data_IF_589973742319
#
_entry.id   IF_589973742319
#
_cell.length_a   1.000
_cell.length_b   1.000
_cell.length_c   1.000
_cell.angle_alpha   90.00
_cell.angle_beta   90.00
_cell.angle_gamma   90.00
#
_symmetry.space_group_name_H-M   'P 1'
#
loop_
_entity.id
_entity.type
_entity.pdbx_description
1 polymer ?
#
# COMPACT_ATOMS: atom_id res chain seq x y z
N UNK A 1 -70.21 55.93 -23.33
CA UNK A 1 -69.11 55.67 -24.70
C UNK A 1 -67.89 55.94 -24.34
N UNK A 2 -67.85 54.68 -24.89
CA UNK A 2 -66.11 53.97 -25.19
C UNK A 2 -65.18 54.53 -24.80
N UNK A 3 -64.42 53.28 -23.26
CA UNK A 3 -63.32 53.04 -23.08
C UNK A 3 -62.70 51.60 -22.86
N UNK A 4 -62.13 51.85 -24.75
CA UNK A 4 -61.18 50.62 -24.24
C UNK A 4 -59.93 50.33 -22.97
N UNK A 5 -60.00 48.60 -23.06
CA UNK A 5 -58.94 48.06 -21.76
C UNK A 5 -58.62 46.78 -22.90
N UNK A 6 -56.98 47.28 -23.24
CA UNK A 6 -56.33 47.00 -23.97
C UNK A 6 -56.16 45.16 -23.58
N UNK A 7 -55.99 44.17 -24.11
CA UNK A 7 -55.93 42.86 -23.56
C UNK A 7 -53.89 42.23 -24.51
N UNK A 8 -53.31 42.67 -23.18
CA UNK A 8 -52.09 41.97 -23.81
C UNK A 8 -51.88 40.50 -23.88
N UNK A 9 -51.67 39.74 -24.80
CA UNK A 9 -51.01 38.25 -25.34
C UNK A 9 -49.88 38.24 -25.25
N UNK A 10 -48.72 38.01 -24.39
CA UNK A 10 -47.15 37.33 -24.74
C UNK A 10 -47.69 35.96 -24.10
N UNK A 11 -46.46 35.02 -25.21
CA UNK A 11 -46.69 33.91 -25.19
C UNK A 11 -45.49 32.95 -24.32
N UNK A 12 -46.04 31.74 -23.96
CA UNK A 12 -45.23 30.84 -22.99
C UNK A 12 -44.32 30.17 -23.86
N UNK A 13 -43.11 30.17 -23.80
CA UNK A 13 -42.06 29.38 -24.52
C UNK A 13 -41.87 28.36 -23.97
N UNK A 14 -42.17 27.22 -24.26
CA UNK A 14 -41.67 25.46 -23.33
C UNK A 14 -39.80 25.25 -24.02
N UNK A 15 -39.10 25.79 -23.41
CA UNK A 15 -37.75 25.18 -23.50
C UNK A 15 -37.72 23.87 -23.02
N UNK A 16 -37.79 22.82 -23.88
CA UNK A 16 -37.36 21.49 -23.77
C UNK A 16 -35.54 21.46 -23.47
N UNK A 17 -35.25 20.66 -22.49
CA UNK A 17 -33.85 20.65 -22.00
C UNK A 17 -33.37 19.45 -22.44
N UNK A 18 -32.24 19.44 -23.53
CA UNK A 18 -31.87 17.75 -23.94
C UNK A 18 -30.95 17.33 -22.82
N UNK A 19 -31.76 16.27 -22.59
CA UNK A 19 -30.10 15.21 -21.62
C UNK A 19 -29.18 14.64 -22.62
N UNK A 20 -27.90 15.67 -22.07
CA UNK A 20 -26.89 14.89 -22.91
C UNK A 20 -26.19 13.97 -21.76
N UNK A 21 -25.82 13.06 -22.04
CA UNK A 21 -25.31 11.84 -21.54
C UNK A 21 -23.86 12.45 -21.63
N UNK A 22 -23.38 12.26 -21.29
CA UNK A 22 -21.58 12.39 -21.03
C UNK A 22 -21.28 10.78 -20.79
N UNK A 23 -20.75 10.43 -22.30
CA UNK A 23 -19.73 9.05 -21.73
C UNK A 23 -18.66 9.48 -21.28
N UNK A 24 -18.35 8.56 -19.94
CA UNK A 24 -17.15 9.30 -19.80
C UNK A 24 -15.82 8.48 -20.26
N UNK A 25 -15.10 9.36 -19.71
CA UNK A 25 -13.70 9.01 -20.60
C UNK A 25 -12.67 7.62 -21.00
N UNK A 26 -13.53 7.43 -22.19
CA UNK A 26 -12.42 6.27 -22.63
C UNK A 26 -11.08 5.72 -22.87
N UNK A 27 -10.28 5.40 -21.99
CA UNK A 27 -8.95 5.85 -21.78
C UNK A 27 -8.23 5.02 -23.36
N UNK A 28 -7.86 5.62 -23.88
CA UNK A 28 -7.26 5.35 -25.21
C UNK A 28 -6.36 3.95 -25.17
N UNK A 29 -6.51 3.22 -26.01
CA UNK A 29 -5.42 1.87 -25.97
C UNK A 29 -4.19 2.78 -26.12
N UNK A 30 -3.02 2.08 -24.50
CA UNK A 30 -2.05 2.30 -24.53
C UNK A 30 -1.88 3.17 -23.93
N UNK A 31 -2.70 4.42 -23.16
CA UNK A 31 -2.57 5.15 -21.59
C UNK A 31 -2.67 4.88 -20.49
N UNK A 32 -1.61 5.04 -19.87
CA UNK A 32 -1.39 4.51 -18.14
C UNK A 32 -2.74 5.33 -17.48
N UNK A 33 -3.39 4.28 -16.85
CA UNK A 33 -4.47 4.65 -15.73
C UNK A 33 -3.96 5.37 -15.46
N UNK A 34 -5.07 6.50 -14.68
CA UNK A 34 -4.64 7.67 -13.53
C UNK A 34 -4.43 7.05 -12.28
N UNK A 35 -3.67 7.12 -11.66
CA UNK A 35 -3.12 6.65 -10.29
C UNK A 35 -4.21 6.72 -9.50
N UNK A 36 -5.01 7.35 -9.40
CA UNK A 36 -6.42 7.17 -8.08
C UNK A 36 -7.10 5.65 -8.80
N UNK A 37 -7.35 5.45 -9.74
CA UNK A 37 -8.15 4.24 -10.74
C UNK A 37 -6.98 3.22 -10.45
N UNK A 38 -6.08 3.33 -10.38
CA UNK A 38 -5.18 2.37 -10.13
C UNK A 38 -5.31 1.73 -8.91
N UNK A 39 -5.36 2.75 -7.81
CA UNK A 39 -5.65 1.98 -6.55
C UNK A 39 -7.00 1.78 -6.74
N UNK A 40 -8.28 2.63 -6.94
CA UNK A 40 -10.00 1.90 -6.66
C UNK A 40 -9.46 0.57 -7.67
N UNK A 41 -9.52 0.24 -8.54
CA UNK A 41 -9.55 -0.93 -9.59
C UNK A 41 -9.24 -2.24 -9.26
N UNK A 42 -8.63 -1.93 -8.46
CA UNK A 42 -7.98 -3.33 -7.59
C UNK A 42 -8.97 -4.92 -7.50
N UNK A 43 -8.73 -6.00 -7.84
CA UNK A 43 -9.26 -7.01 -7.22
C UNK A 43 -8.24 -7.73 -6.21
N UNK A 44 -9.08 -8.04 -5.21
CA UNK A 44 -8.05 -8.44 -4.11
C UNK A 44 -8.17 -10.44 -3.94
N UNK A 45 -7.26 -10.42 -3.27
CA UNK A 45 -6.52 -9.90 -2.23
C UNK A 45 -5.42 -9.21 -3.24
N UNK A 46 -4.64 -8.10 -2.28
CA UNK A 46 -3.89 -6.73 -2.82
C UNK A 46 -2.54 -6.82 -1.81
N UNK A 47 -1.46 -7.11 -2.53
CA UNK A 47 -0.04 -7.54 -1.86
C UNK A 47 0.65 -6.79 -1.97
N UNK A 48 1.73 -6.35 -1.34
CA UNK A 48 2.93 -5.20 -1.67
C UNK A 48 4.08 -6.08 -1.35
N UNK A 49 5.27 -5.48 -2.16
CA UNK A 49 6.84 -5.74 -2.07
C UNK A 49 7.32 -4.95 -1.43
N UNK A 50 7.86 -4.95 -0.08
CA UNK A 50 8.67 -4.22 0.26
C UNK A 50 10.56 -4.50 -0.07
N UNK A 51 10.78 -4.21 -0.62
CA UNK A 51 12.34 -3.96 -1.47
C UNK A 51 12.72 -5.23 -1.80
N UNK A 52 12.62 -6.79 -1.38
CA UNK A 52 12.45 -7.69 -1.54
C UNK A 52 11.37 -8.41 -2.23
N UNK A 53 11.64 -9.43 -3.48
CA UNK A 53 10.71 -10.16 -4.04
C UNK A 53 10.14 -11.59 -3.43
N UNK A 54 9.33 -12.18 -4.16
CA UNK A 54 8.76 -13.67 -3.84
C UNK A 54 9.98 -14.51 -3.81
N UNK A 55 10.48 -15.39 -3.21
CA UNK A 55 11.51 -16.26 -3.31
C UNK A 55 11.53 -17.65 -3.91
N UNK A 56 10.04 -18.21 -3.39
CA UNK A 56 9.29 -19.40 -4.08
C UNK A 56 8.72 -20.02 -5.18
N UNK A 57 9.12 -18.72 -6.12
CA UNK A 57 8.72 -18.59 -7.68
C UNK A 57 9.96 -18.60 -8.76
N UNK A 58 10.56 -20.12 -8.40
CA UNK A 58 11.97 -19.98 -8.98
C UNK A 58 11.72 -20.29 -10.32
N UNK A 59 12.13 -19.31 -11.40
CA UNK A 59 12.33 -20.19 -12.62
C UNK A 59 10.90 -19.13 -13.27
N UNK A 60 10.27 -17.91 -12.49
CA UNK A 60 9.35 -16.67 -12.96
C UNK A 60 10.39 -15.41 -13.58
N UNK A 61 9.66 -14.84 -14.91
CA UNK A 61 10.39 -13.62 -14.83
C UNK A 61 10.35 -12.82 -13.92
N UNK A 62 11.47 -11.92 -13.44
CA UNK A 62 11.45 -11.21 -12.57
C UNK A 62 10.99 -9.73 -12.49
N UNK A 63 9.62 -9.66 -13.52
CA UNK A 63 8.73 -8.37 -13.92
C UNK A 63 7.81 -8.95 -13.28
N UNK A 64 7.74 -10.27 -13.93
CA UNK A 64 6.68 -11.06 -13.31
C UNK A 64 5.60 -11.32 -12.26
N UNK A 65 7.30 -11.45 -11.44
CA UNK A 65 7.13 -11.85 -9.89
C UNK A 65 6.78 -10.38 -9.57
N UNK A 66 7.48 -9.72 -9.78
CA UNK A 66 7.24 -8.23 -9.19
C UNK A 66 5.73 -7.66 -9.75
N UNK A 67 5.21 -7.70 -10.69
CA UNK A 67 4.00 -7.29 -11.13
C UNK A 67 2.51 -8.30 -10.30
N UNK A 68 3.07 -9.43 -9.66
CA UNK A 68 2.20 -9.96 -9.27
C UNK A 68 1.77 -9.00 -7.81
N UNK A 69 2.81 -8.48 -7.11
CA UNK A 69 1.97 -7.26 -6.45
C UNK A 69 1.31 -5.89 -7.29
N UNK A 70 0.38 -5.57 -6.21
CA UNK A 70 0.09 -4.39 -6.43
C UNK A 70 0.05 -3.01 -5.79
N UNK A 71 1.23 -2.88 -5.08
CA UNK A 71 2.64 -1.91 -4.58
C UNK A 71 3.67 -2.47 -4.57
N UNK A 72 4.85 -1.67 -4.66
CA UNK A 72 6.19 -1.98 -4.91
C UNK A 72 6.99 -0.32 -4.18
N UNK A 73 7.74 -0.98 -3.30
CA UNK A 73 8.44 0.22 -2.37
C UNK A 73 10.06 -0.31 -2.78
N UNK A 74 10.68 0.87 -3.10
CA UNK A 74 12.30 0.07 -2.84
C UNK A 74 13.45 1.54 -3.45
N UNK A 75 14.36 1.12 -2.83
CA UNK A 75 15.36 2.22 -3.08
C UNK A 75 15.10 2.94 -4.88
N UNK A 76 15.82 3.56 -5.57
CA UNK A 76 15.71 4.13 -6.66
C UNK A 76 16.20 3.57 -7.78
N UNK A 77 17.53 2.88 -7.43
CA UNK A 77 18.31 1.86 -8.47
C UNK A 77 17.16 0.70 -8.63
N UNK A 78 16.69 0.34 -7.83
CA UNK A 78 15.51 -0.80 -8.51
C UNK A 78 14.60 -0.39 -9.68
N UNK A 79 14.18 0.24 -9.85
CA UNK A 79 13.79 1.00 -11.57
C UNK A 79 15.33 1.39 -12.59
N UNK A 80 16.11 1.32 -12.02
CA UNK A 80 17.53 1.78 -12.89
C UNK A 80 17.99 3.18 -12.88
N UNK A 81 16.85 3.61 -11.68
CA UNK A 81 17.96 5.52 -11.46
C UNK A 81 19.24 5.71 -11.02
N UNK A 82 19.87 6.11 -11.37
CA UNK A 82 20.94 6.51 -11.26
C UNK A 82 21.24 7.90 -10.60
N UNK A 83 21.82 8.35 -9.52
CA UNK A 83 21.67 9.55 -9.05
C UNK A 83 22.78 10.40 -9.63
N UNK A 84 22.55 11.74 -9.83
CA UNK A 84 23.66 12.35 -10.58
C UNK A 84 24.89 12.77 -9.97
N UNK A 85 25.45 12.80 -9.09
CA UNK A 85 26.60 12.87 -8.04
C UNK A 85 26.73 11.64 -6.91
N UNK A 86 28.32 11.63 -6.80
CA UNK A 86 28.53 11.03 -5.34
C UNK A 86 28.91 12.19 -4.16
N UNK A 87 28.85 11.75 -3.37
CA UNK A 87 28.49 10.79 -2.89
C UNK A 87 26.70 10.98 -3.04
N UNK A 88 26.18 10.08 -2.71
CA UNK A 88 24.95 9.76 -3.16
C UNK A 88 23.98 11.06 -2.00
N UNK A 89 24.29 10.78 -0.94
CA UNK A 89 23.74 11.82 0.30
C UNK A 89 23.44 12.95 -0.47
N UNK A 90 24.66 13.75 -0.50
CA UNK A 90 24.34 14.83 -1.47
C UNK A 90 23.63 15.24 -3.18
N UNK A 91 23.46 13.94 -3.66
CA UNK A 91 22.01 14.13 -4.91
C UNK A 91 21.14 14.95 -5.12
N UNK A 92 21.18 15.84 -6.01
CA UNK A 92 19.82 16.41 -5.92
C UNK A 92 19.04 16.21 -7.38
N UNK A 93 19.35 14.87 -8.00
CA UNK A 93 18.62 14.27 -9.52
C UNK A 93 19.39 13.40 -9.45
N UNK A 94 18.39 12.79 -10.92
CA UNK A 94 18.92 11.70 -11.63
C UNK A 94 19.75 11.62 -13.33
N UNK A 95 20.65 10.75 -13.64
CA UNK A 95 21.35 10.59 -14.74
C UNK A 95 19.85 11.19 -15.77
N UNK A 96 20.34 11.28 -17.39
CA UNK A 96 18.83 11.51 -18.19
C UNK A 96 18.44 10.19 -18.75
N UNK A 97 19.97 9.48 -18.91
CA UNK A 97 19.54 8.25 -19.51
C UNK A 97 18.91 7.19 -18.17
N UNK A 98 19.69 7.17 -17.39
CA UNK A 98 18.99 6.45 -16.20
C UNK A 98 17.11 6.40 -15.78
N UNK A 99 16.21 7.88 -16.18
CA UNK A 99 15.37 8.37 -16.31
C UNK A 99 14.59 7.76 -17.71
N UNK A 100 15.45 7.75 -18.49
CA UNK A 100 14.40 6.97 -19.50
C UNK A 100 14.08 5.49 -19.13
N UNK A 101 15.19 4.58 -19.04
CA UNK A 101 15.21 3.14 -18.68
C UNK A 101 13.95 2.76 -17.31
N UNK A 102 14.31 3.83 -16.53
CA UNK A 102 13.60 3.65 -15.64
C UNK A 102 11.58 3.92 -15.97
N UNK A 103 11.23 4.76 -16.68
CA UNK A 103 10.28 4.97 -17.50
C UNK A 103 9.85 3.43 -18.40
N UNK A 104 10.93 3.21 -19.17
CA UNK A 104 10.53 2.00 -19.74
C UNK A 104 9.87 0.59 -18.88
N UNK A 105 11.35 0.59 -17.52
CA UNK A 105 10.74 -0.34 -16.68
C UNK A 105 9.59 -0.45 -15.90
N UNK A 106 8.86 0.68 -15.60
CA UNK A 106 7.31 1.18 -15.34
C UNK A 106 6.35 0.47 -16.21
N UNK A 107 6.80 1.24 -17.47
CA UNK A 107 5.71 1.14 -18.71
C UNK A 107 5.61 -1.17 -19.19
N UNK A 108 6.92 -1.33 -18.81
CA UNK A 108 6.31 -2.86 -18.52
C UNK A 108 5.55 -3.54 -17.84
N UNK A 109 5.99 -3.05 -16.46
CA UNK A 109 5.22 -3.67 -15.07
C UNK A 109 3.77 -3.40 -15.33
N UNK A 110 3.50 -2.08 -15.81
CA UNK A 110 2.08 -1.51 -16.01
C UNK A 110 1.26 -2.25 -17.17
N UNK A 111 2.33 -2.89 -17.82
CA UNK A 111 1.61 -3.71 -19.08
C UNK A 111 1.34 -5.32 -18.47
N UNK A 112 2.07 -5.57 -17.17
CA UNK A 112 1.81 -6.86 -16.55
C UNK A 112 0.55 -6.54 -15.53
N UNK A 113 0.93 -5.32 -14.97
CA UNK A 113 -0.06 -5.31 -14.10
C UNK A 113 -0.83 -3.75 -14.17
N UNK A 114 -1.58 -3.60 -14.76
CA UNK A 114 -2.19 -2.32 -14.91
C UNK A 114 -2.23 -0.98 -13.69
N UNK A 115 -2.72 -2.25 -12.57
CA UNK A 115 -3.10 -1.07 -11.35
C UNK A 115 -2.21 -1.29 -10.44
N UNK A 116 -1.23 -1.35 -10.69
CA UNK A 116 0.17 -1.40 -9.30
C UNK A 116 0.51 -0.06 -9.15
N UNK A 117 1.54 -0.06 -8.10
CA UNK A 117 1.79 1.23 -7.26
C UNK A 117 2.98 1.29 -7.40
N UNK A 118 4.11 2.26 -7.73
CA UNK A 118 5.51 2.07 -7.55
C UNK A 118 6.37 3.41 -6.60
N UNK A 119 6.43 3.43 -5.48
CA UNK A 119 7.46 4.02 -4.42
C UNK A 119 8.35 4.30 -4.45
N UNK A 120 9.55 4.72 -4.59
CA UNK A 120 10.68 5.41 -4.28
C UNK A 120 11.28 5.40 -2.79
N UNK A 121 11.81 4.36 -1.99
CA UNK A 121 12.27 4.63 -0.88
C UNK A 121 13.36 6.01 -0.64
N UNK A 122 12.91 7.32 -0.22
CA UNK A 122 14.52 8.20 -0.08
C UNK A 122 15.01 8.03 1.56
N UNK A 123 16.09 7.60 1.78
CA UNK A 123 16.49 7.66 3.16
C UNK A 123 16.77 9.42 3.46
N UNK A 124 16.43 9.62 4.77
CA UNK A 124 16.52 10.47 5.64
C UNK A 124 16.65 10.17 7.23
N UNK A 125 16.57 8.68 7.38
CA UNK A 125 17.10 8.64 8.85
C UNK A 125 18.36 8.32 9.32
N UNK A 126 18.50 7.55 8.28
CA UNK A 126 20.09 6.51 8.31
C UNK A 126 20.53 6.11 7.51
N UNK A 127 21.90 6.27 6.79
CA UNK A 127 22.80 5.80 5.71
C UNK A 127 23.76 4.74 6.05
N UNK A 128 24.47 4.20 5.62
CA UNK A 128 25.65 3.87 5.43
C UNK A 128 26.98 4.91 4.95
N UNK A 129 28.10 4.61 5.94
CA UNK A 129 29.69 5.38 5.68
C UNK A 129 29.33 5.48 3.97
N UNK A 130 29.91 6.78 3.48
CA UNK A 130 30.10 6.79 2.36
C UNK A 130 28.75 7.93 1.65
N UNK A 131 27.45 7.85 2.29
CA UNK A 131 26.44 8.52 1.84
C UNK A 131 26.41 9.82 2.14
N UNK A 132 27.21 10.54 2.54
CA UNK A 132 27.59 11.62 3.09
C UNK A 132 29.04 11.60 3.43
N UNK A 133 29.98 12.42 3.09
CA UNK A 133 31.44 13.10 3.37
C UNK A 133 31.86 13.28 5.37
N UNK A 134 32.68 12.29 5.33
CA UNK A 134 33.02 12.54 6.76
C UNK A 134 32.89 13.55 7.33
N UNK A 135 32.18 13.83 8.86
CA UNK A 135 32.06 15.15 9.46
C UNK A 135 31.02 16.05 8.37
N UNK A 136 30.28 15.73 7.58
CA UNK A 136 29.51 16.51 7.15
C UNK A 136 28.14 16.69 8.42
N UNK A 137 27.86 17.92 8.25
CA UNK A 137 27.02 18.71 9.48
C UNK A 137 25.51 17.85 9.34
N UNK A 138 25.00 16.89 8.67
CA UNK A 138 23.47 16.32 8.05
C UNK A 138 24.25 14.79 8.78
N UNK A 139 25.51 14.19 9.32
CA UNK A 139 25.39 12.91 10.23
C UNK A 139 25.13 13.37 11.73
N UNK A 140 24.16 13.25 12.63
CA UNK A 140 23.86 13.13 13.79
C UNK A 140 25.10 12.97 14.45
N UNK A 141 25.75 13.75 15.20
CA UNK A 141 26.65 13.37 16.60
C UNK A 141 25.95 13.38 17.95
N UNK A 142 26.44 12.42 18.65
CA UNK A 142 26.63 12.96 20.20
C UNK A 142 28.02 12.92 20.86
N UNK A 143 27.83 13.82 21.71
CA UNK A 143 29.85 13.61 22.57
C UNK A 143 30.48 13.42 21.56
N UNK A 144 30.58 13.91 20.07
CA UNK A 144 31.51 14.19 19.17
C UNK A 144 31.87 12.75 17.98
N UNK A 145 30.62 11.43 18.34
CA UNK A 145 31.01 10.94 18.16
C UNK A 145 29.44 10.40 17.03
N UNK A 146 29.37 9.48 15.64
CA UNK A 146 28.19 9.81 15.13
C UNK A 146 27.39 8.38 15.48
N UNK A 147 26.19 9.00 15.43
CA UNK A 147 25.00 8.31 16.25
C UNK A 147 24.50 6.67 15.47
N UNK A 148 24.79 5.78 16.06
CA UNK A 148 24.09 4.34 15.23
C UNK A 148 22.80 4.91 14.62
N UNK A 149 22.90 3.81 13.85
CA UNK A 149 21.63 3.62 13.15
C UNK A 149 20.49 2.79 13.52
N UNK A 150 21.03 1.47 13.98
CA UNK A 150 20.60 0.27 14.12
C UNK A 150 22.02 -0.28 15.04
N UNK A 151 21.12 -0.86 16.18
CA UNK A 151 22.04 -1.77 17.19
C UNK A 151 22.92 -2.71 16.52
N UNK A 152 22.46 -3.30 15.67
CA UNK A 152 23.13 -4.08 14.09
C UNK A 152 24.41 -3.91 13.70
N UNK A 153 24.26 -2.51 13.65
CA UNK A 153 25.46 -1.66 13.10
C UNK A 153 25.81 -1.60 11.38
N UNK A 154 26.61 -0.89 11.04
CA UNK A 154 26.91 -0.34 10.02
C UNK A 154 25.82 0.84 9.23
N UNK A 155 25.20 1.54 9.68
CA UNK A 155 24.25 2.74 9.67
C UNK A 155 24.50 3.84 10.58
N UNK A 156 24.41 4.90 10.25
CA UNK A 156 24.35 5.96 11.35
C UNK A 156 23.54 6.75 10.88
N UNK A 157 23.81 7.33 11.88
CA UNK A 157 21.67 9.04 12.26
C UNK A 157 22.04 10.02 10.91
N UNK A 158 21.19 10.29 10.28
CA UNK A 158 21.32 11.55 9.80
C UNK A 158 20.45 12.46 10.07
N UNK A 159 21.09 13.82 10.64
CA UNK A 159 20.32 14.61 11.35
C UNK A 159 19.00 15.48 11.03
N UNK A 160 17.99 14.84 10.41
CA UNK A 160 16.98 14.94 10.32
C UNK A 160 16.23 17.11 11.30
N UNK A 161 16.94 16.80 12.20
CA UNK A 161 16.77 18.43 13.33
C UNK A 161 17.04 19.24 12.30
N UNK A 162 18.12 19.06 11.20
CA UNK A 162 19.11 20.36 10.47
C UNK A 162 17.75 20.79 8.97
N UNK A 163 17.00 21.55 9.21
CA UNK A 163 16.53 22.52 8.79
C UNK A 163 17.27 22.23 7.18
N UNK A 164 17.89 22.62 6.58
CA UNK A 164 18.51 22.23 5.52
C UNK A 164 18.61 20.79 4.88
N UNK A 165 18.84 19.80 5.73
CA UNK A 165 19.01 18.54 5.19
C UNK A 165 17.48 17.97 5.08
N UNK A 166 16.51 18.86 6.22
CA UNK A 166 14.83 18.36 5.39
C UNK A 166 14.83 18.87 4.32
N UNK A 167 15.15 20.31 3.92
CA UNK A 167 14.71 21.05 2.72
C UNK A 167 15.20 19.83 1.71
N UNK A 168 17.15 19.16 1.69
CA UNK A 168 17.25 18.53 0.55
C UNK A 168 16.77 17.24 0.57
N UNK A 169 16.06 16.27 1.72
CA UNK A 169 14.98 15.33 1.49
C UNK A 169 14.38 15.65 0.80
N UNK A 170 13.52 16.67 0.78
CA UNK A 170 12.53 16.68 0.09
C UNK A 170 12.34 17.31 -1.26
N UNK A 171 13.77 17.77 -1.73
CA UNK A 171 14.36 17.58 -2.78
C UNK A 171 14.42 16.78 -3.65
N UNK A 172 15.08 15.77 -2.87
CA UNK A 172 15.61 14.25 -3.47
C UNK A 172 13.66 13.80 -3.91
N UNK A 173 12.62 13.87 -2.49
CA UNK A 173 11.33 13.27 -2.93
C UNK A 173 11.30 13.72 -4.17
N UNK A 174 10.83 15.33 -4.47
CA UNK A 174 10.37 16.12 -5.56
C UNK A 174 11.16 15.36 -6.89
N UNK A 175 12.48 15.14 -6.97
CA UNK A 175 13.82 14.47 -8.00
C UNK A 175 13.06 13.34 -8.78
N UNK A 176 12.74 12.57 -7.60
CA UNK A 176 12.55 11.15 -7.78
C UNK A 176 11.35 11.11 -8.66
N UNK A 177 10.06 12.03 -7.81
CA UNK A 177 8.99 11.92 -8.63
C UNK A 177 8.64 12.47 -9.80
N UNK A 178 9.22 13.23 -10.17
CA UNK A 178 9.63 14.39 -11.23
C UNK A 178 9.97 13.59 -12.54
N UNK A 179 10.80 12.36 -12.34
CA UNK A 179 11.44 11.52 -13.17
C UNK A 179 9.65 10.55 -13.98
N UNK A 180 9.02 10.76 -13.03
CA UNK A 180 7.60 9.72 -14.05
C UNK A 180 7.50 8.69 -13.75
N UNK A 181 8.71 7.76 -13.12
CA UNK A 181 9.24 6.56 -13.02
C UNK A 181 8.16 5.72 -11.95
N UNK A 182 8.62 6.91 -10.78
CA UNK A 182 7.05 6.44 -9.48
C UNK A 182 5.80 7.24 -9.16
N UNK A 183 5.42 6.68 -8.91
CA UNK A 183 3.49 7.57 -8.24
C UNK A 183 4.15 8.31 -6.72
N UNK A 184 5.11 7.98 -6.12
CA UNK A 184 5.27 8.39 -4.83
C UNK A 184 6.98 7.86 -4.58
N UNK A 185 6.43 8.32 -2.73
CA UNK A 185 8.00 8.33 -2.25
C UNK A 185 7.27 7.14 -0.73
N UNK A 186 8.44 6.78 -0.39
CA UNK A 186 8.48 6.09 0.89
C UNK A 186 9.87 6.25 1.94
N UNK A 187 9.31 6.68 3.16
CA UNK A 187 9.97 7.12 3.95
C UNK A 187 10.17 5.98 5.42
N UNK A 188 11.50 5.63 5.47
CA UNK A 188 11.63 4.36 6.78
C UNK A 188 11.94 5.14 7.61
N UNK A 189 11.75 3.79 9.13
CA UNK A 189 11.31 4.51 10.13
C UNK A 189 11.29 5.62 10.41
N UNK A 190 9.85 5.62 10.99
CA UNK A 190 8.65 7.23 10.89
C UNK A 190 7.62 6.87 12.71
N UNK A 191 8.64 7.49 13.35
CA UNK A 191 8.39 8.11 14.83
C UNK A 191 7.69 9.64 15.19
N UNK A 192 6.61 9.73 14.57
CA UNK A 192 6.30 11.30 14.88
C UNK A 192 7.03 12.38 16.13
N UNK A 193 7.36 13.43 15.68
CA UNK A 193 8.37 14.55 16.23
C UNK A 193 7.73 15.78 15.56
N UNK A 194 8.12 16.87 15.84
CA UNK A 194 7.89 18.43 15.68
C UNK A 194 9.35 18.09 14.21
N UNK A 195 10.36 17.84 14.43
CA UNK A 195 11.31 18.04 13.11
C UNK A 195 10.49 16.99 11.81
N UNK A 196 9.89 15.73 12.48
CA UNK A 196 9.23 14.87 11.27
C UNK A 196 7.63 15.38 10.67
N UNK A 197 7.34 16.22 11.63
CA UNK A 197 6.43 16.97 11.30
C UNK A 197 6.22 18.05 10.19
N UNK A 198 7.73 19.31 10.44
CA UNK A 198 8.11 19.51 9.38
C UNK A 198 8.76 19.20 8.55
N UNK A 199 9.24 17.63 8.17
CA UNK A 199 10.17 17.17 7.13
C UNK A 199 8.84 16.93 6.01
N UNK A 200 7.76 16.12 7.10
CA UNK A 200 6.27 16.03 6.28
C UNK A 200 5.48 16.95 5.53
N UNK A 201 5.35 17.72 5.87
CA UNK A 201 5.74 18.94 5.72
C UNK A 201 6.09 19.80 4.32
N UNK A 202 7.28 19.59 4.26
CA UNK A 202 8.72 20.12 3.64
C UNK A 202 8.20 19.08 2.28
N UNK A 203 7.95 17.93 2.55
CA UNK A 203 8.07 16.64 1.49
C UNK A 203 7.14 16.56 0.51
N UNK A 204 5.79 17.04 1.56
CA UNK A 204 4.47 17.15 0.57
C UNK A 204 4.06 18.48 -0.01
N UNK A 205 5.08 19.65 0.33
CA UNK A 205 4.55 20.93 -0.56
C UNK A 205 5.77 20.61 -1.77
N UNK A 206 6.98 19.74 -1.63
CA UNK A 206 7.96 19.77 -2.68
C UNK A 206 7.46 18.67 -3.99
N UNK A 207 6.60 17.72 -3.53
CA UNK A 207 6.14 16.72 -4.45
C UNK A 207 4.92 16.77 -5.06
N UNK A 208 3.77 17.80 -4.33
CA UNK A 208 2.50 18.45 -4.72
C UNK A 208 1.51 17.40 -4.25
N UNK A 209 0.46 17.78 -4.71
CA UNK A 209 -0.93 16.92 -4.27
C UNK A 209 -0.89 15.65 -4.43
N UNK A 210 -0.88 15.14 -5.88
CA UNK A 210 -0.84 13.82 -6.54
C UNK A 210 -0.27 12.84 -5.92
N UNK A 211 1.25 13.13 -5.69
CA UNK A 211 2.35 12.07 -5.71
C UNK A 211 2.12 11.52 -3.84
N UNK A 212 1.98 9.57 -3.75
CA UNK A 212 2.18 9.36 -2.75
C UNK A 212 3.18 9.64 -1.58
N UNK A 213 2.73 9.32 -0.52
CA UNK A 213 3.89 10.03 0.66
C UNK A 213 3.31 8.22 1.35
N UNK A 214 4.32 7.48 1.55
CA UNK A 214 3.82 6.15 2.44
C UNK A 214 5.12 6.13 3.88
N UNK A 215 4.84 5.75 5.21
CA UNK A 215 5.94 6.43 6.41
C UNK A 215 5.92 4.20 6.87
N UNK A 216 6.94 4.03 7.29
CA UNK A 216 7.06 2.99 7.55
C UNK A 216 6.53 3.59 9.44
N UNK A 217 5.67 3.44 9.85
CA UNK A 217 5.05 3.76 11.27
C UNK A 217 5.18 2.20 12.24
N UNK A 218 5.57 1.51 11.30
CA UNK A 218 5.12 -0.01 12.13
C UNK A 218 4.07 -0.63 12.45
N UNK A 219 3.18 -0.47 13.85
CA UNK A 219 2.01 -0.52 14.39
C UNK A 219 1.35 0.75 15.62
N UNK A 220 2.17 2.07 15.15
CA UNK A 220 1.74 3.58 15.51
C UNK A 220 1.13 4.36 14.82
N UNK A 221 0.05 4.93 15.35
CA UNK A 221 -0.70 5.65 15.07
C UNK A 221 0.74 7.23 14.64
N UNK A 222 0.28 8.31 13.83
CA UNK A 222 0.72 9.55 13.60
C UNK A 222 0.02 10.70 13.92
N UNK A 223 -0.43 11.10 14.45
CA UNK A 223 -2.11 12.22 14.40
C UNK A 223 -1.62 13.63 13.92
N UNK A 224 0.10 14.04 14.23
CA UNK A 224 0.45 14.71 14.38
C UNK A 224 0.89 15.15 12.28
N UNK A 225 1.38 14.17 11.72
CA UNK A 225 1.46 13.76 10.24
C UNK A 225 0.73 13.38 8.97
N UNK A 226 -0.74 12.96 9.92
CA UNK A 226 -1.66 12.43 9.08
C UNK A 226 -2.00 12.77 7.90
N UNK A 227 -2.34 14.19 7.90
CA UNK A 227 -2.75 14.81 6.87
C UNK A 227 -2.18 15.42 5.35
N UNK A 228 -0.70 14.73 5.79
CA UNK A 228 0.09 14.88 4.58
C UNK A 228 0.98 13.43 4.22
N UNK A 229 0.23 12.12 4.81
CA UNK A 229 0.91 10.98 4.72
C UNK A 229 -0.41 10.39 4.07
N UNK A 230 -0.46 9.48 2.89
CA UNK A 230 -1.34 8.35 1.82
C UNK A 230 -1.62 6.96 2.83
N UNK A 231 0.05 6.37 3.24
CA UNK A 231 -0.49 5.73 4.07
C UNK A 231 0.56 4.68 4.95
N UNK A 232 0.71 3.68 5.56
CA UNK A 232 1.71 3.46 6.80
C UNK A 232 2.23 1.90 5.62
N UNK A 233 3.18 1.92 5.69
CA UNK A 233 3.77 0.42 5.97
C UNK A 233 4.11 0.49 7.64
N UNK A 234 3.50 -0.82 7.59
CA UNK A 234 2.70 -1.24 8.77
C UNK A 234 3.74 -2.47 9.38
N UNK A 235 4.87 -2.43 9.33
CA UNK A 235 6.38 -3.47 9.80
C UNK A 235 5.70 -4.26 10.99
N UNK A 236 5.00 -5.22 10.99
CA UNK A 236 4.57 -5.39 12.94
C UNK A 236 5.26 -7.10 13.57
N UNK A 237 6.21 -6.73 13.72
CA UNK A 237 7.25 -7.08 14.23
C UNK A 237 7.20 -7.40 15.96
N UNK A 238 5.71 -6.84 16.45
CA UNK A 238 5.00 -7.11 17.80
C UNK A 238 3.95 -7.92 17.20
N UNK A 239 3.67 -9.47 17.10
CA UNK A 239 2.35 -10.10 16.52
C UNK A 239 2.32 -11.46 17.16
N UNK A 240 2.66 -11.27 18.60
CA UNK A 240 2.49 -12.47 19.11
C UNK A 240 1.44 -13.14 20.14
N UNK A 241 0.36 -12.05 20.45
CA UNK A 241 -0.50 -11.93 21.75
C UNK A 241 -1.58 -11.46 20.95
N UNK A 242 -2.71 -11.34 21.66
CA UNK A 242 -3.98 -10.64 21.45
C UNK A 242 -4.19 -9.50 21.55
N UNK A 243 -3.20 -9.01 22.23
CA UNK A 243 -3.13 -7.85 22.43
C UNK A 243 -2.21 -7.22 21.57
N UNK A 244 -1.33 -7.22 20.62
CA UNK A 244 -0.71 -7.00 19.46
C UNK A 244 -1.62 -7.27 18.11
N UNK A 245 -2.58 -8.51 18.56
CA UNK A 245 -3.03 -8.38 17.20
C UNK A 245 -4.20 -7.26 17.40
N UNK A 246 -4.81 -6.70 18.27
CA UNK A 246 -5.73 -5.78 18.38
C UNK A 246 -4.97 -4.32 18.27
N UNK A 247 -3.77 -4.21 18.76
CA UNK A 247 -2.93 -3.15 18.49
C UNK A 247 -2.34 -2.87 16.81
N UNK A 248 -2.78 -3.70 16.25
CA UNK A 248 -2.32 -3.52 15.02
C UNK A 248 -3.53 -3.42 14.13
N UNK A 249 -5.23 -4.32 14.44
CA UNK A 249 -5.98 -3.81 13.82
C UNK A 249 -6.70 -2.25 14.22
N UNK A 250 -6.05 -2.01 15.71
CA UNK A 250 -6.59 -0.76 15.30
C UNK A 250 -5.74 0.63 15.32
N UNK A 251 -4.79 0.63 15.11
CA UNK A 251 -3.73 1.31 14.08
C UNK A 251 -4.14 0.83 12.31
N UNK A 252 -4.24 -0.20 12.18
CA UNK A 252 -4.96 -0.14 10.51
C UNK A 252 -5.89 0.86 10.73
N UNK A 253 -7.05 0.27 11.26
CA UNK A 253 -8.50 0.86 11.27
C UNK A 253 -8.18 2.82 11.58
N UNK A 254 -7.58 3.27 12.51
CA UNK A 254 -7.25 4.71 12.40
C UNK A 254 -6.57 5.27 11.29
N UNK A 255 -5.82 4.33 10.96
CA UNK A 255 -4.94 4.65 9.47
C UNK A 255 -5.85 5.22 8.30
N UNK A 256 -6.92 3.85 7.83
CA UNK A 256 -7.71 4.39 7.12
C UNK A 256 -9.22 5.34 6.89
N UNK A 257 -8.72 5.50 8.51
CA UNK A 257 -10.27 7.09 8.96
C UNK A 257 -9.27 8.09 8.31
N UNK A 258 -7.69 8.27 9.26
CA UNK A 258 -7.45 9.79 9.40
C UNK A 258 -6.18 10.10 8.64
N UNK A 259 -5.57 9.16 7.62
CA UNK A 259 -4.43 9.47 6.76
C UNK A 259 -5.53 9.61 5.52
N UNK A 260 -4.08 10.90 4.78
CA UNK A 260 -4.59 11.34 3.69
C UNK A 260 -5.03 10.34 1.94
N UNK A 261 -6.40 10.25 1.33
CA UNK A 261 -6.96 10.22 0.32
C UNK A 261 -6.12 10.37 -1.01
N UNK A 262 -5.73 9.31 -1.55
CA UNK A 262 -6.05 8.03 -1.78
C UNK A 262 -5.10 6.97 -0.51
N UNK A 263 -5.64 6.71 -0.16
CA UNK A 263 -5.18 5.28 1.07
C UNK A 263 -4.17 4.22 0.42
N UNK A 264 -3.17 4.00 1.04
CA UNK A 264 -2.04 2.99 0.72
C UNK A 264 -1.57 2.50 1.81
N UNK A 265 -2.16 2.11 2.80
CA UNK A 265 -1.70 1.01 3.80
C UNK A 265 -0.97 -0.16 3.86
N UNK A 266 -0.08 -0.68 4.45
CA UNK A 266 0.87 -1.67 4.08
C UNK A 266 0.71 -2.48 4.92
N UNK A 267 -0.08 -3.69 5.30
CA UNK A 267 0.30 -4.34 6.37
C UNK A 267 1.22 -5.50 6.11
N UNK A 268 1.96 -5.78 7.34
CA UNK A 268 3.00 -6.65 7.29
C UNK A 268 2.84 -7.47 8.56
N UNK A 269 2.98 -8.49 8.71
CA UNK A 269 3.48 -9.61 9.84
C UNK A 269 4.28 -10.05 9.48
N UNK A 270 5.39 -10.55 10.39
CA UNK A 270 6.73 -11.64 10.48
C UNK A 270 5.88 -13.06 11.11
N UNK A 271 6.43 -14.09 10.55
CA UNK A 271 6.11 -15.37 10.79
C UNK A 271 6.90 -15.47 11.85
N UNK A 272 6.03 -16.49 13.27
CA UNK A 272 6.61 -17.24 14.55
C UNK A 272 7.76 -18.45 14.53
N UNK A 273 7.42 -18.75 13.35
CA UNK A 273 8.51 -20.50 13.06
C UNK A 273 8.88 -20.15 12.05
N UNK A 274 7.92 -20.23 11.01
CA UNK A 274 8.16 -20.18 9.65
C UNK A 274 7.26 -20.58 8.52
N UNK A 275 7.46 -19.41 7.46
CA UNK A 275 6.48 -19.24 6.08
C UNK A 275 5.42 -19.89 6.07
N UNK A 276 5.53 -21.47 6.47
CA UNK A 276 4.59 -22.60 6.19
C UNK A 276 3.81 -22.41 7.22
N UNK A 277 3.19 -21.22 8.47
CA UNK A 277 2.21 -20.91 9.04
C UNK A 277 1.55 -20.41 8.67
N UNK A 278 0.38 -21.20 7.59
CA UNK A 278 -0.48 -20.58 7.05
C UNK A 278 -1.75 -19.96 7.57
N UNK A 279 -2.20 -20.12 8.97
CA UNK A 279 -3.05 -19.72 9.95
C UNK A 279 -2.37 -17.68 10.38
N UNK A 280 -1.18 -18.23 10.45
CA UNK A 280 -0.96 -16.54 10.76
C UNK A 280 -0.52 -15.54 9.34
N UNK A 281 -0.29 -16.36 8.01
CA UNK A 281 -0.34 -15.79 6.83
C UNK A 281 -1.77 -15.24 6.50
N UNK A 282 -2.87 -16.65 6.72
CA UNK A 282 -4.66 -16.13 6.07
C UNK A 282 -4.88 -15.08 7.45
N UNK A 283 -4.24 -14.97 9.23
CA UNK A 283 -4.81 -14.06 9.87
C UNK A 283 -4.64 -12.65 9.19
N UNK A 284 -3.34 -12.34 9.28
CA UNK A 284 -2.44 -10.95 8.28
C UNK A 284 -3.49 -10.70 7.12
N UNK A 285 -3.53 -11.75 5.94
CA UNK A 285 -4.31 -11.09 5.03
C UNK A 285 -6.10 -10.72 5.58
N UNK A 286 -6.60 -11.78 5.90
CA UNK A 286 -7.85 -11.41 6.33
C UNK A 286 -7.96 -10.18 6.87
N UNK A 287 -7.30 -10.14 8.12
CA UNK A 287 -7.15 -8.29 8.68
C UNK A 287 -7.08 -7.34 8.08
N UNK A 288 -5.96 -7.14 7.10
CA UNK A 288 -6.01 -6.32 5.97
C UNK A 288 -7.46 -6.82 5.09
N UNK A 289 -7.82 -7.21 4.75
CA UNK A 289 -9.10 -7.64 4.01
C UNK A 289 -10.68 -7.01 4.65
N UNK A 290 -10.58 -7.12 5.73
CA UNK A 290 -11.97 -6.80 7.16
C UNK A 290 -11.76 -5.71 7.59
N UNK A 291 -10.81 -5.02 7.57
CA UNK A 291 -10.13 -3.64 8.19
C UNK A 291 -9.82 -2.48 7.42
N UNK A 292 -9.13 -2.86 5.73
CA UNK A 292 -8.78 -2.07 4.97
C UNK A 292 -9.21 -2.04 3.54
N UNK A 293 -8.58 -1.26 2.31
CA UNK A 293 -8.40 -1.29 1.05
C UNK A 293 -7.22 -1.46 0.42
N UNK A 294 -6.36 -1.46 1.65
CA UNK A 294 -5.00 -1.96 1.41
C UNK A 294 -4.16 -2.95 1.19
N UNK A 295 -3.17 -3.13 1.74
CA UNK A 295 -2.24 -4.12 1.07
C UNK A 295 -1.78 -5.08 2.10
N UNK A 296 -1.79 -6.05 1.56
CA UNK A 296 -0.86 -7.29 3.27
C UNK A 296 0.13 -7.59 2.74
N UNK A 297 1.23 -8.01 3.42
CA UNK A 297 1.92 -9.16 3.09
C UNK A 297 2.78 -10.02 4.87
N UNK A 298 3.16 -10.98 4.18
CA UNK A 298 3.44 -12.22 5.60
C UNK A 298 5.09 -12.76 5.14
N UNK A 299 6.28 -12.24 6.10
CA UNK A 299 7.35 -12.33 5.48
C UNK A 299 8.36 -12.73 6.64
N UNK A 300 9.46 -12.60 6.41
CA UNK A 300 10.74 -13.39 7.34
C UNK A 300 10.99 -11.94 8.32
N UNK A 301 11.32 -12.29 9.82
CA UNK A 301 11.55 -11.45 10.75
C UNK A 301 12.97 -11.06 10.67
N UNK A 302 13.29 -10.06 10.26
CA UNK A 302 14.76 -9.10 10.84
C UNK A 302 16.06 -9.84 11.02
N UNK A 303 15.88 -10.46 11.91
CA UNK A 303 17.02 -11.34 12.89
C UNK A 303 17.19 -12.38 11.80
N UNK A 304 16.90 -12.82 10.68
CA UNK A 304 17.40 -13.84 9.78
C UNK A 304 18.42 -13.43 8.78
N UNK A 305 19.44 -14.17 8.38
CA UNK A 305 20.46 -13.19 7.54
C UNK A 305 19.88 -12.66 6.38
N UNK A 306 20.27 -11.64 6.41
CA UNK A 306 20.41 -10.80 4.99
C UNK A 306 19.20 -11.87 3.53
N UNK A 307 18.86 -10.99 2.78
CA UNK A 307 18.24 -9.80 2.82
C UNK A 307 16.79 -9.73 3.85
N UNK A 308 16.18 -8.68 4.35
CA UNK A 308 15.22 -8.33 4.92
C UNK A 308 13.81 -8.66 4.33
N UNK A 309 12.47 -8.99 4.89
CA UNK A 309 11.67 -8.92 4.12
C UNK A 309 11.02 -9.73 3.04
N UNK A 310 11.76 -10.67 3.43
CA UNK A 310 11.61 -12.10 2.12
C UNK A 310 10.21 -12.98 2.41
N UNK A 311 9.50 -13.21 1.16
CA UNK A 311 8.32 -13.67 1.58
C UNK A 311 8.60 -15.11 0.41
N UNK A 312 7.24 -15.71 0.72
CA UNK A 312 6.66 -16.53 -0.29
C UNK A 312 5.39 -16.01 -1.24
N UNK A 313 5.37 -16.21 -2.46
CA UNK A 313 3.60 -15.81 -2.86
C UNK A 313 3.04 -17.18 -2.59
N UNK A 314 1.94 -16.96 -1.81
CA UNK A 314 0.58 -17.90 -1.81
C UNK A 314 -0.31 -18.01 -2.49
N UNK A 315 -1.15 -19.11 -3.32
CA UNK A 315 -1.97 -19.49 -3.88
C UNK A 315 -3.16 -18.48 -3.20
N UNK A 316 -3.44 -18.39 -1.80
CA UNK A 316 -3.98 -17.83 -0.66
C UNK A 316 -4.46 -16.18 -1.23
N UNK A 317 -3.64 -15.58 -2.31
CA UNK A 317 -3.18 -14.14 -2.48
C UNK A 317 -3.33 -13.99 -3.99
N UNK A 318 -4.05 -15.11 -4.42
CA UNK A 318 -4.61 -14.97 -5.95
C UNK A 318 -6.10 -14.18 -5.98
N UNK A 319 -6.03 -13.44 -6.81
CA UNK A 319 -6.94 -12.47 -6.83
C UNK A 319 -8.07 -12.86 -7.19
N UNK A 320 -8.85 -13.30 -6.21
CA UNK A 320 -10.26 -14.57 -6.75
C UNK A 320 -11.53 -13.39 -5.90
N UNK A 321 -11.54 -12.19 -5.41
CA UNK A 321 -12.42 -11.86 -4.45
C UNK A 321 -13.43 -10.51 -5.12
N UNK A 322 -13.18 -10.22 -6.21
CA UNK A 322 -13.34 -9.26 -7.11
C UNK A 322 -13.44 -7.20 -6.16
N UNK A 323 -13.97 -7.17 -6.23
CA UNK A 323 -14.07 -5.58 -5.43
C UNK A 323 -14.75 -5.74 -4.04
N UNK A 324 -14.20 -5.11 -2.80
CA UNK A 324 -15.12 -4.93 -2.02
C UNK A 324 -16.59 -4.32 -1.94
N UNK A 325 -17.43 -4.57 -1.24
CA UNK A 325 -18.86 -4.55 -1.42
C UNK A 325 -19.28 -3.38 -0.29
N UNK A 326 -18.64 -3.24 0.74
CA UNK A 326 -18.54 -2.38 1.21
C UNK A 326 -18.01 -2.34 2.65
N UNK A 327 -17.92 -1.72 4.11
CA UNK A 327 -16.93 -2.04 5.10
C UNK A 327 -16.74 -3.38 5.55
N UNK A 328 -15.94 -3.81 6.63
CA UNK A 328 -15.48 -4.97 7.35
C UNK A 328 -16.87 -4.69 8.18
N UNK A 329 -17.57 -6.03 9.17
CA UNK A 329 -18.73 -5.71 10.10
C UNK A 329 -18.09 -6.35 11.06
N UNK A 330 -18.15 -6.76 12.24
CA UNK A 330 -17.84 -7.19 13.25
C UNK A 330 -19.36 -7.94 14.00
N UNK A 331 -18.86 -9.62 13.91
CA UNK A 331 -19.63 -10.40 14.68
C UNK A 331 -20.16 -10.40 16.00
N UNK A 332 -20.96 -10.95 16.60
CA UNK A 332 -21.60 -11.16 18.00
C UNK A 332 -20.39 -12.31 18.33
N UNK A 333 -19.88 -13.23 17.76
CA UNK A 333 -18.51 -14.37 17.95
C UNK A 333 -17.34 -13.41 18.30
N UNK A 334 -16.99 -12.56 17.53
CA UNK A 334 -16.20 -11.46 17.71
C UNK A 334 -14.81 -11.31 16.55
N UNK A 335 -15.08 -12.24 15.84
CA UNK A 335 -14.58 -12.11 14.20
C UNK A 335 -15.00 -10.97 13.48
N UNK A 336 -14.17 -10.80 12.75
CA UNK A 336 -14.98 -9.75 11.57
C UNK A 336 -15.41 -10.06 9.82
N UNK A 337 -16.01 -9.77 9.26
CA UNK A 337 -16.51 -10.28 8.48
C UNK A 337 -16.73 -9.34 7.05
N UNK A 338 -16.47 -9.36 6.13
CA UNK A 338 -16.35 -8.56 5.19
C UNK A 338 -16.73 -8.74 3.72
N UNK A 339 -17.61 -8.56 2.62
CA UNK A 339 -18.26 -8.93 1.87
C UNK A 339 -17.36 -8.12 0.29
N UNK A 340 -17.33 -9.19 -0.20
CA UNK A 340 -16.45 -9.17 -1.91
C UNK A 340 -17.19 -9.17 -2.98
N UNK A 341 -17.28 -9.11 -4.60
CA UNK A 341 -18.31 -9.43 -5.61
C UNK A 341 -18.50 -10.84 -5.63
N UNK A 342 -17.32 -12.14 -5.64
CA UNK A 342 -16.94 -12.96 -5.60
C UNK A 342 -16.65 -13.86 -4.40
N UNK A 343 -16.69 -13.49 -3.26
CA UNK A 343 -16.88 -13.97 -1.91
C UNK A 343 -16.91 -13.44 -0.35
N UNK A 344 -17.17 -13.98 0.69
CA UNK A 344 -16.66 -13.47 1.92
C UNK A 344 -15.45 -13.64 2.55
N UNK A 345 -14.78 -12.15 3.25
CA UNK A 345 -13.62 -12.77 3.99
C UNK A 345 -14.02 -12.59 5.51
N UNK A 346 -13.29 -13.70 6.29
CA UNK A 346 -13.64 -13.44 7.46
C UNK A 346 -12.22 -14.02 8.39
N UNK A 347 -11.93 -12.85 9.32
CA UNK A 347 -10.96 -12.79 10.30
C UNK A 347 -11.38 -13.44 11.55
N UNK A 348 -10.79 -14.33 12.25
CA UNK A 348 -10.88 -14.41 13.49
C UNK A 348 -9.56 -14.11 15.01
N UNK A 349 -9.85 -13.18 15.50
CA UNK A 349 -8.72 -12.55 15.84
C UNK A 349 -7.85 -13.72 17.22
N UNK A 350 -6.60 -13.23 17.05
CA UNK A 350 -6.00 -13.56 17.49
C UNK A 350 -6.34 -13.75 19.30
N UNK A 351 -6.40 -14.92 20.31
CA UNK A 351 -7.16 -15.12 21.75
C UNK A 351 -8.45 -15.53 21.47
N UNK A 352 -9.63 -15.48 20.01
CA UNK A 352 -10.65 -15.67 20.25
C UNK A 352 -10.76 -17.27 19.96
N UNK A 353 -11.51 -17.73 20.62
CA UNK A 353 -12.27 -19.33 20.14
C UNK A 353 -12.45 -19.84 18.84
N UNK A 354 -12.64 -20.57 18.46
CA UNK A 354 -12.95 -21.20 16.85
C UNK A 354 -14.14 -21.13 16.97
N UNK A 355 -14.69 -20.32 15.76
CA UNK A 355 -16.10 -20.01 15.49
C UNK A 355 -16.49 -20.66 13.76
N UNK A 356 -17.85 -20.65 13.94
CA UNK A 356 -18.35 -21.49 12.89
C UNK A 356 -19.11 -20.03 11.58
N UNK A 357 -18.49 -20.24 10.59
CA UNK A 357 -19.11 -19.69 9.68
C UNK A 357 -20.02 -20.00 8.73
N UNK A 358 -21.26 -19.86 8.16
CA UNK A 358 -22.44 -20.01 8.45
C UNK A 358 -22.82 -19.05 7.00
N UNK A 359 -22.98 -19.90 5.40
CA UNK A 359 -23.79 -19.21 4.48
C UNK A 359 -25.17 -19.67 4.10
N UNK A 360 -25.94 -18.84 3.43
CA UNK A 360 -27.11 -19.51 3.01
C UNK A 360 -26.85 -20.27 1.64
N UNK A 361 -25.87 -20.63 0.80
CA UNK A 361 -25.41 -21.49 -0.03
C UNK A 361 -24.02 -22.08 -0.38
N UNK A 362 -23.76 -22.87 -0.72
CA UNK A 362 -22.61 -23.35 -0.43
C UNK A 362 -21.31 -22.25 -0.94
N UNK A 363 -20.14 -22.08 0.32
CA UNK A 363 -18.81 -21.39 -0.63
C UNK A 363 -17.74 -22.75 -0.21
N UNK A 364 -16.94 -21.99 -0.89
CA UNK A 364 -15.86 -23.08 -0.97
C UNK A 364 -14.82 -21.98 -0.16
N UNK A 365 -13.93 -22.63 0.68
CA UNK A 365 -13.01 -22.38 1.87
C UNK A 365 -11.62 -22.00 0.85
N UNK A 366 -10.88 -21.22 0.81
CA UNK A 366 -9.83 -20.93 0.12
C UNK A 366 -8.56 -21.33 1.35
N UNK A 367 -8.85 -21.16 2.50
CA UNK A 367 -7.60 -22.04 3.65
C UNK A 367 -7.88 -23.59 3.50
N UNK A 368 -8.43 -24.25 3.32
CA UNK A 368 -9.16 -26.02 3.36
C UNK A 368 -9.29 -26.45 2.01
N UNK A 369 -9.98 -25.55 0.82
CA UNK A 369 -10.31 -25.96 0.13
C UNK A 369 -11.94 -26.92 -0.15
N UNK A 370 -12.55 -26.97 1.02
CA UNK A 370 -13.72 -27.43 1.48
C UNK A 370 -15.08 -26.59 0.66
N UNK A 371 -15.84 -27.23 0.40
CA UNK A 371 -17.27 -26.50 -0.09
C UNK A 371 -17.99 -27.45 0.96
N UNK A 372 -19.12 -26.19 1.21
CA UNK A 372 -20.29 -26.40 2.00
C UNK A 372 -20.77 -25.05 2.54
N UNK A 373 -21.99 -25.14 3.32
CA UNK A 373 -22.66 -24.20 4.06
C UNK A 373 -22.27 -23.63 5.19
N UNK A 374 -21.25 -24.16 5.72
CA UNK A 374 -20.50 -24.26 7.52
C UNK A 374 -19.13 -24.48 7.29
N UNK A 375 -18.54 -23.87 8.36
CA UNK A 375 -17.27 -23.46 7.98
C UNK A 375 -16.24 -23.28 9.52
N UNK A 376 -15.96 -24.24 10.03
CA UNK A 376 -15.00 -24.07 10.99
C UNK A 376 -13.53 -23.00 10.85
N UNK A 377 -13.80 -22.02 11.15
CA UNK A 377 -12.50 -21.22 11.45
C UNK A 377 -11.70 -21.20 13.07
N UNK A 378 -10.71 -21.51 12.67
CA UNK A 378 -9.62 -21.52 14.23
C UNK A 378 -9.61 -19.91 14.67
N UNK A 379 -9.18 -19.44 15.63
CA UNK A 379 -8.89 -18.58 16.29
C UNK A 379 -7.24 -18.13 15.75
N UNK A 380 -6.76 -17.28 16.02
CA UNK A 380 -5.87 -16.44 15.00
C UNK A 380 -5.93 -17.49 13.83
N UNK A 381 -6.71 -17.16 12.95
CA UNK A 381 -6.76 -17.43 11.76
C UNK A 381 -7.37 -16.27 10.48
N UNK A 382 -7.56 -16.84 9.48
CA UNK A 382 -8.70 -15.90 9.15
C UNK A 382 -8.75 -16.74 7.36
N UNK A 383 -10.00 -16.77 6.53
CA UNK A 383 -10.33 -17.42 5.58
C UNK A 383 -11.01 -16.22 4.30
N UNK A 384 -10.98 -16.85 3.28
CA UNK A 384 -11.86 -16.19 2.06
C UNK A 384 -12.54 -17.69 1.85
N UNK A 385 -14.08 -17.39 1.60
CA UNK A 385 -15.00 -18.12 1.14
C UNK A 385 -15.65 -17.90 -0.31
N UNK A 386 -15.04 -18.45 -1.05
CA UNK A 386 -15.64 -17.69 -2.64
C UNK A 386 -17.12 -18.88 -2.93
N UNK A 387 -17.86 -17.65 -3.45
CA UNK A 387 -19.16 -17.84 -4.03
C UNK A 387 -19.10 -19.02 -4.76
N UNK A 388 -19.72 -19.98 -5.40
CA UNK A 388 -20.11 -20.25 -6.48
C UNK A 388 -19.68 -19.77 -7.73
N UNK A 389 -19.19 -20.13 -8.49
CA UNK A 389 -18.70 -19.49 -9.83
C UNK A 389 -20.00 -19.85 -10.91
N UNK A 390 -20.55 -18.82 -11.20
CA UNK A 390 -20.97 -18.86 -12.50
C UNK A 390 -21.01 -20.33 -13.57
N UNK A 391 -21.53 -20.88 -14.35
CA UNK A 391 -21.25 -21.23 -15.63
C UNK A 391 -20.44 -20.89 -16.75
N UNK A 392 -20.25 -19.61 -16.87
CA UNK A 392 -19.83 -18.40 -17.65
C UNK A 392 -18.28 -17.92 -17.27
N UNK A 393 -18.04 -17.84 -15.55
CA UNK A 393 -16.86 -17.17 -15.49
C UNK A 393 -15.61 -18.56 -14.64
N UNK A 394 -15.98 -19.46 -14.86
CA UNK A 394 -15.03 -20.84 -14.86
C UNK A 394 -15.12 -20.68 -16.67
N UNK A 395 -14.97 -20.37 -17.34
CA UNK A 395 -14.79 -20.42 -18.54
C UNK A 395 -13.43 -19.59 -18.82
N UNK A 396 -13.92 -18.13 -18.46
CA UNK A 396 -12.87 -17.54 -18.64
C UNK A 396 -11.69 -17.20 -17.65
N UNK A 397 -11.65 -18.31 -16.15
CA UNK A 397 -9.98 -18.14 -15.87
C UNK A 397 -9.47 -19.37 -15.89
N UNK A 398 -9.92 -20.22 -17.50
CA UNK A 398 -8.54 -20.93 -18.03
C UNK A 398 -8.23 -20.38 -19.02
N UNK A 399 -8.22 -19.11 -19.60
CA UNK A 399 -7.44 -18.40 -20.41
C UNK A 399 -6.62 -17.35 -19.83
#
# INVERSE_FOLDING_TARGET
>A
MTRCLRIMAVFLTATMAAATTQAGPTTREGEEKPLLRRIADRTFPSVFQAWNPAENLKGEDALVTAARHDLIFHGPGYLGLQWNRQPVGLATGFTPGSIAQARQKRKRLLKLNPNLVLLAEIRYRDARKGFLPDGHEWWMYKDGKPVPGWAEGGFYQLDYRNPEYRRHVAARCRAVVETGAVDGVMLDWWQEDEHRLALAKAVRAAVGQKALILVNANDRTTPLTAEYVNGYFMECYRSRTAGDWKRIADTLAWAEKNLRPPRINCLETWYHGSRRDLNLMRATTALSLTHSDGYCLFSDPNPLPRPDHLHDWYPFWNKSLGRPLGPGKGRPDKAVQREFENGTVVYNPMGNQPVTVTFSEDRTSLGTGRRGRKHLLAGADGDIYLKPQTRTEAAKAQE
#
